data_IF_075538986747
#
_entry.id   IF_075538986747
#
_cell.length_a   1.000
_cell.length_b   1.000
_cell.length_c   1.000
_cell.angle_alpha   90.00
_cell.angle_beta   90.00
_cell.angle_gamma   90.00
#
_symmetry.space_group_name_H-M   'P 1'
#
loop_
_entity.id
_entity.type
_entity.pdbx_description
1 polymer ?
#
# COMPACT_ATOMS: atom_id res chain seq x y z
N UNK A 1 8.44 1.30 4.41
CA UNK A 1 7.48 1.70 3.66
C UNK A 1 7.72 1.42 2.21
N UNK A 2 8.04 2.52 1.89
CA UNK A 2 8.86 2.95 0.25
C UNK A 2 9.52 1.95 -0.50
N UNK A 3 10.30 1.11 0.11
CA UNK A 3 11.05 0.09 -0.72
C UNK A 3 9.88 -1.36 -1.39
N UNK A 4 9.06 -1.11 -0.35
CA UNK A 4 7.70 -1.99 -0.88
C UNK A 4 7.26 -1.21 -2.10
N UNK A 5 6.80 0.20 -2.11
CA UNK A 5 6.43 0.53 -3.37
C UNK A 5 7.65 0.71 -4.45
N UNK A 6 8.89 0.95 -3.88
CA UNK A 6 10.22 0.32 -5.22
C UNK A 6 9.64 -0.43 -5.46
N UNK A 7 9.67 -1.68 -5.07
CA UNK A 7 9.66 -2.94 -5.82
C UNK A 7 8.13 -3.39 -6.42
N UNK A 8 7.48 -2.69 -6.13
CA UNK A 8 5.94 -2.76 -6.61
C UNK A 8 4.54 -3.62 -5.55
N UNK A 9 5.81 -4.05 -4.86
CA UNK A 9 5.04 -5.29 -3.35
C UNK A 9 3.77 -4.24 -2.54
N UNK A 10 3.34 -3.05 -3.07
CA UNK A 10 2.17 -1.98 -2.45
C UNK A 10 0.58 -2.33 -3.28
N UNK A 11 -0.02 -1.84 -2.26
CA UNK A 11 -1.84 -2.10 -2.80
C UNK A 11 -2.14 -0.45 -2.96
N UNK A 12 -2.91 -0.56 -3.75
CA UNK A 12 -3.67 0.76 -4.05
C UNK A 12 -4.24 1.61 -2.59
N UNK A 13 -4.27 0.72 -1.80
CA UNK A 13 -4.60 1.70 -0.04
C UNK A 13 -3.47 2.14 0.29
N UNK A 14 -2.90 1.33 0.17
CA UNK A 14 -1.35 2.10 0.80
C UNK A 14 -0.93 2.92 0.24
N UNK A 15 -1.01 3.51 -1.03
CA UNK A 15 -0.62 4.83 -1.48
C UNK A 15 -1.54 5.96 -0.69
N UNK A 16 -2.80 5.46 -0.72
CA UNK A 16 -3.49 6.42 -0.09
C UNK A 16 -3.73 6.55 1.46
N UNK A 17 -3.16 5.68 2.06
CA UNK A 17 -2.76 5.84 3.89
C UNK A 17 -0.92 6.62 3.85
N UNK A 18 -0.30 6.46 2.52
CA UNK A 18 0.73 6.85 3.12
C UNK A 18 0.78 8.76 2.32
N UNK A 19 -0.68 9.03 1.69
CA UNK A 19 -0.92 10.52 1.70
C UNK A 19 -1.40 11.13 2.99
N UNK A 20 -1.73 10.52 3.58
CA UNK A 20 -2.59 10.73 4.76
C UNK A 20 -1.67 10.27 6.12
N UNK A 21 -0.81 10.20 5.70
CA UNK A 21 0.33 10.02 7.16
C UNK A 21 1.23 11.18 6.51
N UNK A 22 1.55 11.43 5.64
CA UNK A 22 2.46 12.78 5.56
C UNK A 22 1.58 14.06 5.85
N UNK A 23 0.24 14.22 5.81
CA UNK A 23 -0.50 15.41 6.04
C UNK A 23 -1.23 15.30 7.72
N UNK A 24 -1.11 14.48 8.48
CA UNK A 24 -0.74 14.26 9.51
C UNK A 24 0.86 14.51 10.27
N UNK A 25 1.90 14.46 9.47
CA UNK A 25 2.81 14.84 10.09
C UNK A 25 3.70 16.12 9.91
N UNK A 26 2.64 16.88 8.58
CA UNK A 26 3.20 18.42 8.64
C UNK A 26 2.11 18.87 9.66
N UNK A 27 3.06 19.63 10.55
CA UNK A 27 2.62 20.67 11.36
C UNK A 27 2.22 20.08 12.57
N UNK A 28 2.58 18.93 13.18
CA UNK A 28 1.93 18.05 14.22
C UNK A 28 3.49 17.38 14.75
N UNK A 29 4.77 17.97 14.27
CA UNK A 29 5.71 17.85 14.72
C UNK A 29 7.00 18.93 15.24
N UNK A 30 7.56 18.35 15.97
CA UNK A 30 8.51 19.47 17.05
C UNK A 30 9.75 20.38 16.07
N UNK A 31 9.73 19.74 15.00
CA UNK A 31 10.97 20.16 13.87
C UNK A 31 10.71 19.46 12.66
N UNK A 32 11.10 20.57 11.80
CA UNK A 32 10.95 20.68 10.23
C UNK A 32 11.65 19.51 9.81
N UNK A 33 12.35 19.19 10.10
CA UNK A 33 12.34 17.77 9.26
C UNK A 33 11.38 16.64 9.22
N UNK A 34 10.84 16.73 10.01
CA UNK A 34 9.35 15.90 9.38
C UNK A 34 8.61 16.10 7.96
N UNK A 35 8.10 17.57 8.21
CA UNK A 35 7.77 18.45 7.21
C UNK A 35 8.33 17.86 5.65
N UNK A 36 9.90 18.42 5.99
CA UNK A 36 10.93 18.28 5.15
C UNK A 36 11.06 16.78 4.51
N UNK A 37 10.85 15.99 5.00
CA UNK A 37 10.91 14.33 5.05
C UNK A 37 9.51 14.01 4.11
N UNK A 38 8.35 14.53 4.58
CA UNK A 38 6.99 14.69 4.17
C UNK A 38 6.65 15.58 2.82
N UNK A 39 7.23 16.53 2.48
CA UNK A 39 7.04 17.02 1.22
C UNK A 39 7.58 15.90 -0.33
N UNK A 40 8.63 15.69 -0.26
CA UNK A 40 9.05 14.79 -1.07
C UNK A 40 8.12 13.71 -1.48
N UNK A 41 7.40 13.37 -0.41
CA UNK A 41 6.50 12.01 -0.97
C UNK A 41 5.04 12.48 -1.36
N UNK A 42 4.20 13.70 -1.01
CA UNK A 42 3.46 14.59 -1.26
C UNK A 42 3.54 15.02 -2.85
N UNK A 43 5.05 15.52 -3.18
CA UNK A 43 4.96 15.76 -4.50
C UNK A 43 5.36 14.44 -5.25
N UNK A 44 6.13 13.33 -5.10
CA UNK A 44 5.93 12.30 -5.63
C UNK A 44 4.41 11.67 -5.96
N UNK A 45 3.70 11.75 -5.10
CA UNK A 45 2.17 11.89 -5.13
C UNK A 45 1.25 12.31 -6.07
N UNK A 46 1.70 13.54 -5.93
CA UNK A 46 1.06 14.58 -6.77
C UNK A 46 1.02 14.19 -8.10
N UNK A 47 2.46 14.20 -8.70
CA UNK A 47 2.77 13.94 -9.91
C UNK A 47 2.79 12.51 -10.16
N UNK A 48 3.39 11.82 -9.84
CA UNK A 48 3.93 10.38 -10.21
C UNK A 48 2.94 9.52 -9.92
N UNK A 49 2.12 9.73 -9.02
CA UNK A 49 0.53 8.46 -8.54
C UNK A 49 0.61 7.57 -9.95
N UNK A 50 0.43 7.73 -11.38
CA UNK A 50 0.25 6.97 -12.13
C UNK A 50 1.32 5.73 -12.68
N UNK A 51 2.61 6.43 -12.36
CA UNK A 51 3.96 5.43 -12.63
C UNK A 51 3.84 4.90 -11.42
N UNK A 52 3.54 5.34 -10.08
CA UNK A 52 3.46 4.28 -9.16
C UNK A 52 2.56 3.12 -9.01
N UNK A 53 0.90 3.39 -9.44
CA UNK A 53 0.31 2.23 -9.92
C UNK A 53 0.53 1.41 -11.08
N UNK A 54 1.39 1.76 -12.17
CA UNK A 54 1.89 1.47 -13.04
C UNK A 54 2.91 0.11 -12.91
N UNK A 55 3.55 0.53 -12.06
CA UNK A 55 4.69 0.02 -11.35
C UNK A 55 4.24 -1.79 -10.69
N UNK A 56 3.05 -1.17 -9.32
CA UNK A 56 2.48 -1.75 -8.98
C UNK A 56 1.55 -2.88 -9.75
N UNK A 57 0.46 -2.65 -10.89
CA UNK A 57 -0.10 -3.28 -12.05
C UNK A 57 1.39 -4.58 -12.72
N UNK A 58 2.15 -3.81 -12.96
CA UNK A 58 3.15 -4.56 -13.74
C UNK A 58 3.67 -5.97 -12.56
N UNK A 59 3.72 -5.48 -11.10
CA UNK A 59 4.35 -6.24 -10.39
C UNK A 59 3.54 -7.24 -10.30
N UNK A 60 2.11 -6.95 -10.11
CA UNK A 60 1.28 -8.24 -9.73
C UNK A 60 1.10 -9.02 -10.59
N UNK A 61 0.79 -8.55 -12.31
CA UNK A 61 0.97 -9.50 -13.19
C UNK A 61 1.90 -10.93 -13.34
N UNK A 62 3.31 -10.33 -12.69
CA UNK A 62 4.39 -11.26 -13.01
C UNK A 62 4.26 -11.84 -11.73
N UNK A 63 3.97 -11.53 -10.18
CA UNK A 63 3.61 -11.92 -9.04
C UNK A 63 2.98 -12.50 -8.57
N UNK A 64 1.59 -12.33 -9.20
CA UNK A 64 0.19 -12.15 -8.32
C UNK A 64 -0.08 -11.13 -7.71
N UNK A 65 -1.51 -11.50 -7.13
CA UNK A 65 -1.92 -10.66 -6.32
C UNK A 65 -0.93 -9.98 -4.91
N UNK A 66 -1.06 -8.90 -4.61
CA UNK A 66 -0.22 -8.52 -3.13
C UNK A 66 -1.33 -7.90 -2.06
N UNK A 67 -0.93 -8.21 -1.20
CA UNK A 67 -2.01 -8.14 0.09
C UNK A 67 -1.23 -6.66 0.98
N UNK A 68 -2.26 -6.21 1.66
CA UNK A 68 -1.94 -4.60 2.77
C UNK A 68 -0.58 -5.69 3.05
N UNK A 69 0.27 -4.04 3.23
CA UNK A 69 1.82 -4.86 4.01
C UNK A 69 2.71 -5.80 3.14
N UNK A 70 2.19 -5.65 2.06
CA UNK A 70 3.04 -6.24 0.89
C UNK A 70 3.41 -7.87 1.19
N UNK A 71 2.94 -8.99 1.66
CA UNK A 71 2.69 -9.73 1.55
C UNK A 71 2.23 -10.50 0.52
N UNK A 72 2.64 -11.44 -0.13
CA UNK A 72 1.62 -11.98 -1.39
C UNK A 72 0.72 -12.95 -1.25
N UNK A 73 -0.09 -13.19 -1.39
CA UNK A 73 -1.47 -13.88 -1.30
C UNK A 73 -1.22 -15.49 -1.54
N UNK A 74 0.26 -16.06 -2.30
CA UNK A 74 1.21 -17.55 -2.21
C UNK A 74 1.51 -18.02 -1.11
N UNK A 75 2.28 -16.52 -0.70
CA UNK A 75 2.98 -17.14 0.95
C UNK A 75 2.13 -17.10 2.19
N UNK A 76 0.72 -16.95 2.11
CA UNK A 76 -0.32 -16.66 3.60
C UNK A 76 -0.56 -18.10 3.80
N UNK A 77 -0.33 -18.64 4.95
CA UNK A 77 -0.87 -19.71 5.92
C UNK A 77 -2.33 -19.38 5.57
N UNK A 78 -3.03 -20.76 4.85
CA UNK A 78 -4.81 -20.94 4.82
C UNK A 78 -5.46 -21.21 5.83
N UNK A 79 -4.64 -21.51 6.83
CA UNK A 79 -5.19 -21.60 8.39
C UNK A 79 -5.42 -20.72 9.25
N UNK A 80 -5.03 -19.41 8.69
CA UNK A 80 -4.63 -18.40 9.91
C UNK A 80 -5.54 -17.21 9.07
N UNK A 81 -7.06 -16.67 9.70
CA UNK A 81 -7.80 -16.18 9.40
C UNK A 81 -7.71 -14.77 9.06
N UNK A 82 -7.98 -14.38 8.07
CA UNK A 82 -7.39 -12.84 7.85
C UNK A 82 -8.69 -11.49 7.70
N UNK A 83 -8.07 -10.59 8.77
CA UNK A 83 -9.10 -9.33 8.93
C UNK A 83 -9.19 -8.94 7.38
N UNK A 84 -10.40 -8.72 7.20
CA UNK A 84 -11.11 -7.83 5.76
C UNK A 84 -10.12 -6.47 5.58
N UNK A 85 -9.56 -5.89 6.42
CA UNK A 85 -8.14 -4.81 5.86
C UNK A 85 -7.22 -5.42 5.39
N UNK A 86 -6.63 -6.53 5.47
CA UNK A 86 -5.32 -7.17 5.30
C UNK A 86 -5.68 -7.94 3.91
N UNK A 87 -6.76 -8.55 3.90
CA UNK A 87 -7.16 -9.42 2.57
C UNK A 87 -6.88 -8.57 1.36
N UNK A 88 -6.59 -9.45 0.33
CA UNK A 88 -6.77 -8.85 -1.48
C UNK A 88 -7.82 -9.05 -1.54
N UNK A 89 -8.31 -7.82 -2.78
CA UNK A 89 -9.84 -7.72 -3.29
C UNK A 89 -10.27 -9.27 -3.28
N UNK A 90 -9.65 -9.98 -4.22
CA UNK A 90 -9.59 -11.53 -4.47
C UNK A 90 -10.34 -12.12 -3.11
N UNK A 91 -9.96 -12.24 -2.07
CA UNK A 91 -9.80 -13.02 -0.92
C UNK A 91 -10.94 -12.05 -0.48
N UNK A 92 -11.35 -11.06 -0.27
CA UNK A 92 -12.11 -10.12 0.21
C UNK A 92 -13.96 -11.08 -0.48
N UNK A 93 -13.70 -11.48 -1.68
CA UNK A 93 -15.15 -11.79 -2.36
C UNK A 93 -14.92 -13.47 -1.74
N UNK A 94 -14.25 -14.30 -1.76
CA UNK A 94 -14.86 -15.66 -0.92
C UNK A 94 -15.20 -15.26 -0.13
N UNK A 95 -14.58 -14.53 1.05
CA UNK A 95 -15.27 -14.64 2.89
C UNK A 95 -16.88 -14.06 2.24
N UNK A 96 -17.24 -13.07 1.31
CA UNK A 96 -18.61 -12.78 1.44
C UNK A 96 -19.89 -13.64 0.66
N UNK A 97 -19.24 -14.54 0.38
CA UNK A 97 -20.04 -16.28 -0.02
C UNK A 97 -20.23 -17.26 0.85
N UNK A 98 -19.75 -17.42 1.89
CA UNK A 98 -19.87 -17.97 3.05
C UNK A 98 -21.47 -18.07 3.62
N UNK A 99 -22.27 -18.61 3.65
CA UNK A 99 -23.22 -18.49 4.30
C UNK A 99 -23.51 -18.18 5.63
#
# INVERSE_FOLDING_TARGET
>A
MMDRFVQGRGTYREIDMIWELTKEMEGHTICALADAAAWPVQGLLRHFRPEVERRMREYQEKNGPVLFGGAHARDQDPTLALPPNVASPAAAKEISLTP
#
